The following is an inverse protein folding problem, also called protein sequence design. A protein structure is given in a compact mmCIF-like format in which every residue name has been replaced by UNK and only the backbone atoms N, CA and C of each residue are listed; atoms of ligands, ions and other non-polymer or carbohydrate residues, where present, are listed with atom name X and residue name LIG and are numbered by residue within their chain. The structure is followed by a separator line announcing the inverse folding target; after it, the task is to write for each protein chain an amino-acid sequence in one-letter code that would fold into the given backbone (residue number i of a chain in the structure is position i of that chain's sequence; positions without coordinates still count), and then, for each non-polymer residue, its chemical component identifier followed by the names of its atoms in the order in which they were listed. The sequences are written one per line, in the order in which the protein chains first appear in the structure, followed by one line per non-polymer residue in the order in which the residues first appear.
data_IF_811395515694
#
_entry.id   IF_811395515694
#
_cell.length_a   1.000
_cell.length_b   1.000
_cell.length_c   1.000
_cell.angle_alpha   90.00
_cell.angle_beta   90.00
_cell.angle_gamma   90.00
#
_symmetry.space_group_name_H-M   'P 1'
#
loop_
_entity.id
_entity.type
_entity.pdbx_description
1 polymer ?
#
# COMPACT_ATOMS: atom_id res chain seq x y z
N UNK A 1 33.06 -7.83 -14.01
CA UNK A 1 32.33 -8.21 -12.38
C UNK A 1 31.37 -9.56 -12.54
N UNK A 2 30.88 -9.61 -13.44
CA UNK A 2 30.11 -11.46 -12.80
C UNK A 2 31.03 -12.17 -12.67
N UNK A 3 31.95 -12.51 -12.99
CA UNK A 3 32.79 -13.44 -12.52
C UNK A 3 33.24 -13.73 -11.54
N UNK A 4 33.09 -13.22 -10.36
CA UNK A 4 32.89 -13.71 -8.96
C UNK A 4 31.73 -14.54 -8.02
N UNK A 5 30.79 -14.08 -8.71
CA UNK A 5 29.29 -14.73 -8.32
C UNK A 5 29.29 -16.05 -9.20
N UNK A 6 29.64 -16.71 -10.04
CA UNK A 6 29.25 -17.71 -10.91
C UNK A 6 29.90 -19.10 -10.24
N UNK A 7 30.65 -19.16 -9.44
CA UNK A 7 31.53 -20.27 -8.78
C UNK A 7 31.09 -20.88 -7.82
N UNK A 8 30.13 -20.71 -7.01
CA UNK A 8 29.27 -21.84 -5.85
C UNK A 8 28.16 -22.10 -5.13
N UNK A 9 27.44 -21.90 -6.30
CA UNK A 9 26.39 -22.47 -5.54
C UNK A 9 26.01 -24.08 -5.59
N UNK A 10 25.88 -24.61 -4.18
CA UNK A 10 25.90 -25.99 -3.58
C UNK A 10 24.04 -26.46 -4.52
N UNK A 11 24.50 -27.85 -4.39
CA UNK A 11 22.86 -28.19 -4.68
C UNK A 11 21.88 -27.74 -3.25
N UNK A 12 21.09 -26.85 -3.46
CA UNK A 12 20.31 -26.93 -2.32
C UNK A 12 19.21 -28.23 -2.02
N UNK A 13 19.34 -28.77 -0.67
CA UNK A 13 18.43 -29.29 -0.73
C UNK A 13 16.60 -28.90 -0.41
N UNK A 14 15.50 -29.53 -0.22
CA UNK A 14 14.48 -28.93 -0.60
C UNK A 14 13.71 -28.31 1.08
N UNK A 15 14.12 -28.19 1.60
CA UNK A 15 14.49 -28.01 3.62
C UNK A 15 15.16 -26.44 3.30
N UNK A 16 16.44 -26.51 2.66
CA UNK A 16 17.17 -24.67 2.25
C UNK A 16 16.57 -24.03 1.95
N UNK A 17 15.91 -24.68 1.12
CA UNK A 17 15.12 -23.68 -0.09
C UNK A 17 13.55 -23.45 0.89
N UNK A 18 13.68 -23.97 1.78
CA UNK A 18 11.99 -23.50 2.67
C UNK A 18 12.61 -22.31 4.15
N UNK A 19 13.77 -23.02 3.92
CA UNK A 19 14.24 -21.89 5.50
C UNK A 19 14.99 -20.23 4.56
N UNK A 20 15.47 -21.00 3.59
CA UNK A 20 15.97 -19.47 2.90
C UNK A 20 14.75 -18.32 2.47
N UNK A 21 13.49 -19.67 1.93
CA UNK A 21 12.57 -18.32 1.82
C UNK A 21 11.55 -17.56 2.94
N UNK A 22 11.82 -18.32 3.96
CA UNK A 22 11.75 -17.43 5.10
C UNK A 22 12.14 -16.65 5.84
N UNK A 23 13.38 -16.15 5.55
CA UNK A 23 14.78 -15.64 5.70
C UNK A 23 14.41 -14.68 5.00
N UNK A 24 14.42 -14.77 3.74
CA UNK A 24 13.83 -13.44 2.36
C UNK A 24 12.67 -13.12 2.96
N UNK A 25 11.68 -13.72 3.42
CA UNK A 25 10.04 -13.47 3.57
C UNK A 25 10.49 -11.99 4.81
N UNK A 26 10.75 -12.62 5.67
CA UNK A 26 11.49 -11.73 7.04
C UNK A 26 12.40 -10.54 6.77
N UNK A 27 13.10 -10.82 6.06
CA UNK A 27 14.60 -9.45 6.05
C UNK A 27 13.50 -8.74 4.50
N UNK A 28 12.53 -9.02 3.52
CA UNK A 28 12.50 -8.27 2.93
C UNK A 28 10.72 -7.45 3.02
N UNK A 29 9.94 -8.34 4.64
CA UNK A 29 9.65 -7.16 5.26
C UNK A 29 9.75 -5.99 5.83
N UNK A 30 10.82 -5.60 6.51
CA UNK A 30 11.47 -4.62 7.09
C UNK A 30 12.46 -3.57 5.52
N UNK A 31 12.45 -4.36 4.97
CA UNK A 31 12.70 -3.26 3.71
C UNK A 31 11.45 -2.62 2.67
N UNK A 32 10.47 -3.43 3.18
CA UNK A 32 9.41 -3.72 2.49
C UNK A 32 8.95 -3.44 1.19
N UNK A 33 10.14 -3.96 0.55
CA UNK A 33 9.95 -4.60 -0.99
C UNK A 33 11.12 -5.40 -1.32
N UNK A 34 11.13 -6.40 -1.44
CA UNK A 34 12.11 -8.00 -1.91
C UNK A 34 13.39 -6.93 -3.37
N UNK A 35 13.09 -6.36 -4.10
CA UNK A 35 13.80 -5.16 -4.88
C UNK A 35 14.66 -4.26 -3.73
N UNK A 36 14.18 -3.79 -2.81
CA UNK A 36 15.40 -3.12 -1.91
C UNK A 36 16.14 -3.49 -1.28
N UNK A 37 15.56 -4.70 -0.38
CA UNK A 37 16.54 -5.77 0.24
C UNK A 37 17.70 -6.23 -0.69
N UNK A 38 17.48 -6.65 -1.91
CA UNK A 38 18.30 -7.07 -3.33
C UNK A 38 18.89 -5.82 -3.41
N UNK A 39 18.84 -4.69 -3.50
CA UNK A 39 19.71 -4.04 -3.66
C UNK A 39 20.36 -3.48 -2.62
N UNK A 40 19.94 -3.00 -1.25
CA UNK A 40 20.71 -3.22 -0.18
C UNK A 40 21.89 -4.23 -0.10
N UNK A 41 21.48 -5.82 -0.20
CA UNK A 41 22.80 -6.40 -0.26
C UNK A 41 23.58 -6.17 -1.29
N UNK A 42 23.54 -6.12 -2.35
CA UNK A 42 24.23 -6.15 -3.32
C UNK A 42 25.38 -5.14 -3.08
N UNK A 43 24.85 -4.25 -2.83
CA UNK A 43 25.54 -2.60 -2.47
C UNK A 43 25.93 -2.86 -1.31
N UNK A 44 26.07 -3.51 -0.24
CA UNK A 44 27.43 -4.28 0.86
C UNK A 44 28.30 -5.75 -0.39
N UNK A 45 27.15 -6.24 -0.83
CA UNK A 45 28.75 -7.00 -1.66
C UNK A 45 29.59 -6.15 -2.95
N UNK A 46 29.10 -5.14 -3.16
CA UNK A 46 30.17 -4.33 -3.50
C UNK A 46 30.63 -3.17 -3.03
N UNK A 47 30.27 -3.44 -2.25
CA UNK A 47 31.31 -2.01 -1.49
C UNK A 47 32.56 -2.01 -1.20
N UNK A 48 33.54 -1.59 -2.16
CA UNK A 48 34.64 -0.94 -2.76
C UNK A 48 35.06 0.25 -1.46
N UNK A 49 35.20 0.02 0.12
CA UNK A 49 35.66 1.31 0.38
C UNK A 49 34.82 2.83 0.30
N UNK A 50 34.30 2.77 -0.50
CA UNK A 50 33.62 4.65 -0.78
C UNK A 50 32.02 4.41 -0.59
N UNK A 51 31.41 3.93 -0.59
CA UNK A 51 29.82 3.51 0.05
C UNK A 51 29.43 3.16 1.21
N UNK A 52 29.61 4.05 1.95
CA UNK A 52 28.62 3.60 3.22
C UNK A 52 27.56 3.18 3.42
N UNK A 53 27.21 1.41 3.47
CA UNK A 53 26.26 1.00 3.40
C UNK A 53 24.92 1.39 4.68
N UNK A 54 25.91 1.91 5.82
CA UNK A 54 25.10 2.33 7.16
C UNK A 54 24.61 3.44 6.47
N UNK A 55 25.54 4.37 6.02
CA UNK A 55 24.86 5.79 5.61
C UNK A 55 23.62 5.86 4.77
N UNK A 56 23.64 4.62 4.15
CA UNK A 56 22.70 5.00 2.85
C UNK A 56 21.56 4.18 3.37
N UNK A 57 21.67 3.13 4.84
CA UNK A 57 20.19 2.35 5.67
C UNK A 57 19.82 3.65 6.38
N UNK A 58 20.39 4.52 6.83
CA UNK A 58 19.94 5.81 8.11
C UNK A 58 19.07 7.04 7.18
N UNK A 59 19.54 7.23 6.05
CA UNK A 59 19.16 7.86 5.07
C UNK A 59 18.03 7.47 4.40
N UNK A 60 17.80 6.21 4.47
CA UNK A 60 16.32 5.62 3.41
C UNK A 60 15.89 5.26 4.34
N UNK A 61 16.06 4.73 5.41
CA UNK A 61 14.73 3.83 6.59
C UNK A 61 14.99 4.47 8.05
N UNK A 62 16.33 5.48 8.49
CA UNK A 62 15.88 6.23 9.46
C UNK A 62 16.26 5.49 10.85
N UNK A 63 16.28 3.79 10.60
CA UNK A 63 16.62 3.13 12.12
C UNK A 63 17.68 2.16 11.46
N UNK A 64 19.09 2.49 11.05
CA UNK A 64 20.05 1.71 10.40
C UNK A 64 19.99 0.80 11.27
N UNK A 65 20.38 0.82 12.23
CA UNK A 65 21.05 -0.09 13.79
C UNK A 65 19.53 -1.01 14.23
N UNK A 66 18.24 -0.69 13.87
CA UNK A 66 17.54 -1.97 14.30
C UNK A 66 17.38 -2.98 13.08
N UNK A 67 17.63 -2.39 11.93
CA UNK A 67 17.62 -3.12 10.83
C UNK A 67 18.81 -4.55 10.57
N UNK A 68 19.94 -3.12 10.33
CA UNK A 68 21.31 -4.34 10.54
C UNK A 68 21.47 -5.19 11.54
N UNK A 69 20.75 -5.02 13.63
CA UNK A 69 20.68 -5.93 14.38
C UNK A 69 19.42 -7.25 13.78
N UNK A 70 18.87 -6.76 12.58
CA UNK A 70 17.49 -7.86 12.52
C UNK A 70 18.30 -8.87 11.30
N UNK A 71 19.22 -8.31 10.31
CA UNK A 71 20.09 -8.65 9.19
C UNK A 71 21.30 -9.80 9.97
N UNK A 72 21.90 -8.94 11.42
CA UNK A 72 22.89 -9.98 11.76
C UNK A 72 22.35 -11.36 12.69
N UNK A 73 20.80 -10.97 12.90
CA UNK A 73 20.22 -12.16 14.01
C UNK A 73 19.81 -13.26 13.09
N UNK A 74 19.38 -13.10 11.68
CA UNK A 74 19.11 -14.09 10.75
C UNK A 74 20.36 -14.34 9.78
N UNK A 75 21.69 -14.31 10.52
CA UNK A 75 23.02 -14.51 10.24
C UNK A 75 22.99 -14.39 8.53
N UNK A 76 23.05 -13.10 8.13
CA UNK A 76 23.08 -12.41 6.68
C UNK A 76 24.52 -11.39 6.88
N UNK A 77 24.59 -10.84 7.68
CA UNK A 77 25.12 -9.73 7.78
C UNK A 77 26.60 -10.11 8.88
N UNK A 78 27.53 -9.96 8.38
CA UNK A 78 28.57 -9.99 9.67
C UNK A 78 29.26 -8.03 9.92
N UNK A 79 29.87 -7.70 11.33
CA UNK A 79 30.71 -7.06 11.07
C UNK A 79 29.38 -5.81 11.54
N UNK A 80 30.22 -4.62 11.95
CA UNK A 80 29.77 -3.03 12.59
C UNK A 80 30.15 -2.48 11.78
N UNK A 81 29.21 -0.89 11.60
CA UNK A 81 29.15 -0.08 10.43
C UNK A 81 29.73 0.18 9.65
N UNK A 82 31.25 0.66 9.43
CA UNK A 82 32.05 0.67 8.15
C UNK A 82 32.39 -1.14 7.61
N UNK A 83 32.37 -1.99 8.25
CA UNK A 83 32.64 -2.88 7.97
C UNK A 83 32.08 -4.34 7.90
N UNK A 84 30.42 -3.78 7.52
CA UNK A 84 29.93 -4.74 7.08
C UNK A 84 30.05 -5.38 6.09
N UNK A 85 29.68 -6.83 6.25
CA UNK A 85 30.33 -7.98 5.12
C UNK A 85 29.09 -9.02 4.92
N UNK A 86 28.79 -9.26 3.48
CA UNK A 86 27.72 -11.32 3.63
C UNK A 86 28.38 -12.18 4.35
N UNK A 87 27.81 -12.76 5.29
CA UNK A 87 28.00 -14.03 5.31
C UNK A 87 27.98 -15.34 4.26
N UNK A 88 28.04 -16.11 4.35
CA UNK A 88 27.94 -17.09 3.46
C UNK A 88 26.41 -17.36 2.80
N UNK A 89 25.74 -17.53 4.24
CA UNK A 89 24.19 -17.23 4.16
C UNK A 89 23.15 -15.75 3.28
N UNK A 90 24.45 -14.08 3.94
CA UNK A 90 24.00 -13.60 2.78
C UNK A 90 24.07 -14.14 1.31
N UNK A 91 25.13 -14.52 1.02
CA UNK A 91 25.41 -14.59 -0.38
C UNK A 91 24.74 -15.31 -1.15
N UNK A 92 24.20 -16.58 -0.46
CA UNK A 92 23.47 -17.28 -1.05
C UNK A 92 21.99 -16.39 -0.79
N UNK A 93 21.51 -15.58 -0.10
CA UNK A 93 20.50 -15.18 0.15
C UNK A 93 19.99 -14.10 -1.51
N UNK A 94 21.24 -13.32 -1.81
CA UNK A 94 21.33 -12.60 -3.01
C UNK A 94 21.00 -13.51 -4.28
N UNK A 95 21.57 -14.62 -4.31
CA UNK A 95 21.26 -15.83 -5.47
C UNK A 95 19.87 -15.96 -5.62
N UNK A 96 19.29 -16.08 -4.23
CA UNK A 96 17.53 -16.70 -3.77
C UNK A 96 17.31 -15.85 -4.10
N UNK A 97 17.62 -14.32 -3.61
CA UNK A 97 16.43 -13.25 -4.23
C UNK A 97 16.25 -13.18 -6.17
N UNK A 98 17.51 -13.12 -6.30
CA UNK A 98 17.29 -12.82 -8.08
C UNK A 98 17.07 -14.14 -8.52
N UNK A 99 17.14 -15.27 -8.41
CA UNK A 99 16.15 -16.39 -8.95
C UNK A 99 14.52 -16.47 -8.15
N UNK A 100 14.50 -15.82 -7.26
CA UNK A 100 12.56 -16.01 -6.78
C UNK A 100 12.20 -14.85 -6.05
N UNK A 101 12.73 -14.32 -7.23
CA UNK A 101 11.71 -12.56 -6.87
C UNK A 101 10.19 -12.89 -6.76
N UNK A 102 10.02 -13.49 -7.90
CA UNK A 102 8.57 -13.12 -8.49
C UNK A 102 7.45 -14.23 -7.19
N UNK A 103 7.87 -15.16 -6.49
CA UNK A 103 7.80 -16.60 -5.62
C UNK A 103 7.40 -15.48 -4.44
N UNK A 104 8.73 -14.61 -3.93
CA UNK A 104 9.13 -14.21 -2.94
C UNK A 104 7.88 -13.08 -2.44
N UNK A 105 7.94 -12.21 -4.02
CA UNK A 105 7.00 -11.06 -4.18
C UNK A 105 5.63 -11.55 -3.67
N UNK A 106 5.18 -12.58 -4.71
CA UNK A 106 3.72 -13.58 -4.12
C UNK A 106 3.70 -14.20 -2.83
N UNK A 107 4.33 -14.52 -2.21
CA UNK A 107 4.33 -14.77 -0.69
C UNK A 107 3.87 -13.18 -0.03
N UNK A 108 4.99 -12.43 -0.14
CA UNK A 108 4.57 -11.01 0.61
C UNK A 108 3.66 -11.10 0.30
N UNK A 109 2.57 -10.34 -0.88
CA UNK A 109 1.29 -10.07 -1.27
C UNK A 109 0.36 -10.86 -0.40
N UNK A 110 0.54 -12.35 0.08
CA UNK A 110 -0.02 -13.54 0.78
C UNK A 110 -0.78 -12.80 2.09
N UNK A 111 0.98 -12.95 2.84
CA UNK A 111 1.21 -12.23 3.84
C UNK A 111 0.63 -10.55 4.38
N UNK A 112 0.82 -9.57 3.43
CA UNK A 112 0.05 -8.76 3.36
C UNK A 112 -1.13 -8.63 3.58
N UNK A 113 -1.92 -9.34 2.56
CA UNK A 113 -3.54 -9.65 2.28
C UNK A 113 -3.67 -10.42 3.58
N UNK A 114 -2.90 -11.91 4.71
CA UNK A 114 -3.35 -11.95 5.62
C UNK A 114 -2.99 -11.31 6.79
N UNK A 115 -2.11 -10.78 6.97
CA UNK A 115 -1.99 -9.71 8.12
C UNK A 115 -3.14 -8.13 8.34
N UNK A 116 -3.41 -7.85 6.58
CA UNK A 116 -3.87 -6.94 6.83
C UNK A 116 -5.80 -7.50 6.58
N UNK A 117 -5.79 -7.95 7.80
CA UNK A 117 -7.33 -7.05 8.34
C UNK A 117 -6.99 -6.39 9.02
N UNK A 118 -6.50 -4.98 8.56
CA UNK A 118 -7.10 -3.88 9.48
C UNK A 118 -8.75 -3.45 9.53
N UNK A 119 -9.04 -3.14 10.59
CA UNK A 119 -10.68 -3.03 10.70
C UNK A 119 -10.66 -2.23 9.18
N UNK A 120 -11.17 -2.79 8.45
CA UNK A 120 -11.27 -2.48 6.74
C UNK A 120 -11.42 -0.68 6.98
N UNK A 121 -10.66 0.36 6.75
CA UNK A 121 -10.50 1.82 6.54
C UNK A 121 -12.48 1.58 6.02
N UNK A 122 -13.20 2.00 6.72
CA UNK A 122 -14.73 1.88 6.22
C UNK A 122 -14.68 2.76 4.42
N UNK A 123 -14.08 2.47 3.66
CA UNK A 123 -14.33 3.30 2.04
C UNK A 123 -15.95 3.12 1.90
N UNK A 124 -16.75 4.15 2.92
CA UNK A 124 -17.89 4.18 2.67
C UNK A 124 -18.41 4.53 1.20
N UNK A 125 -18.50 3.07 0.35
CA UNK A 125 -18.77 3.70 -1.18
C UNK A 125 -20.16 3.76 -1.55
N UNK A 126 -21.16 3.90 -0.32
CA UNK A 126 -22.54 4.43 -0.47
C UNK A 126 -22.49 5.91 -0.89
N UNK A 127 -21.21 6.37 -0.63
CA UNK A 127 -21.24 8.30 -1.03
C UNK A 127 -21.06 8.39 -2.61
N UNK A 128 -20.82 7.78 -2.94
CA UNK A 128 -20.47 7.49 -4.43
C UNK A 128 -21.38 7.17 -5.71
N UNK A 129 -22.47 6.93 -4.64
CA UNK A 129 -23.67 6.29 -5.96
C UNK A 129 -24.21 7.62 -6.24
N UNK A 130 -24.45 8.86 -5.68
CA UNK A 130 -25.09 10.45 -6.12
C UNK A 130 -24.57 10.68 -7.01
N UNK A 131 -23.01 10.81 -7.96
CA UNK A 131 -22.55 11.20 -8.80
C UNK A 131 -22.99 10.35 -10.61
N UNK A 132 -23.67 11.08 -11.51
CA UNK A 132 -23.84 10.09 -12.81
C UNK A 132 -22.39 10.35 -13.42
N UNK A 133 -21.81 9.32 -13.36
CA UNK A 133 -20.56 8.97 -14.17
C UNK A 133 -20.80 8.17 -15.34
N UNK A 134 -21.30 9.14 -16.35
CA UNK A 134 -21.12 8.82 -17.51
C UNK A 134 -19.56 8.53 -17.99
N UNK A 135 -19.43 7.06 -18.20
CA UNK A 135 -18.32 6.81 -19.14
C UNK A 135 -16.82 5.93 -18.41
N UNK A 136 -17.01 5.62 -16.97
CA UNK A 136 -16.02 5.00 -15.93
C UNK A 136 -16.12 3.05 -16.32
N UNK A 137 -15.07 2.84 -17.03
CA UNK A 137 -14.91 1.46 -17.16
C UNK A 137 -15.98 1.07 -15.84
N UNK A 138 -16.34 0.18 -16.28
CA UNK A 138 -17.41 -0.22 -15.62
C UNK A 138 -17.11 -2.34 -15.55
N UNK A 139 -16.58 -2.38 -14.49
CA UNK A 139 -16.45 -4.06 -14.23
C UNK A 139 -17.37 -4.33 -13.62
N UNK A 140 -18.22 -5.53 -14.25
CA UNK A 140 -19.54 -6.50 -13.33
C UNK A 140 -18.55 -7.52 -12.65
N UNK A 141 -18.96 -7.55 -11.37
CA UNK A 141 -18.47 -8.13 -10.43
C UNK A 141 -20.41 -8.96 -10.14
N UNK A 142 -20.48 -10.15 -10.29
CA UNK A 142 -21.43 -10.86 -9.99
C UNK A 142 -21.63 -11.41 -8.67
N UNK A 143 -22.53 -10.88 -7.86
CA UNK A 143 -22.15 -11.22 -6.56
C UNK A 143 -24.26 -11.89 -6.56
N UNK A 144 -23.37 -13.19 -5.64
CA UNK A 144 -25.02 -14.12 -5.82
C UNK A 144 -25.33 -14.32 -4.52
N UNK A 145 -26.12 -13.94 -3.69
CA UNK A 145 -26.96 -13.49 -2.94
C UNK A 145 -28.68 -14.09 -2.87
N UNK A 146 -28.93 -14.04 -1.11
CA UNK A 146 -30.89 -15.01 -1.27
C UNK A 146 -31.58 -13.88 -1.70
N UNK A 147 -32.55 -14.31 -2.85
CA UNK A 147 -33.52 -13.95 -3.32
C UNK A 147 -34.38 -12.72 -2.31
N UNK A 148 -34.47 -13.23 -1.19
CA UNK A 148 -34.71 -11.90 -0.49
C UNK A 148 -34.02 -10.78 -0.08
N UNK A 149 -32.65 -10.99 0.14
CA UNK A 149 -31.43 -9.78 -0.36
C UNK A 149 -31.60 -8.84 -1.26
N UNK A 150 -32.06 -9.90 -2.96
CA UNK A 150 -31.92 -9.11 -4.00
C UNK A 150 -32.82 -8.55 -4.41
N UNK A 151 -34.07 -7.97 -3.68
CA UNK A 151 -35.33 -7.81 -3.76
C UNK A 151 -36.07 -8.80 -4.78
N UNK A 152 -35.51 -10.04 -5.05
CA UNK A 152 -36.08 -11.23 -6.40
C UNK A 152 -35.70 -10.14 -7.40
N UNK A 153 -34.42 -9.21 -7.47
CA UNK A 153 -34.18 -8.44 -8.89
C UNK A 153 -32.83 -9.38 -9.45
N UNK A 154 -32.94 -9.84 -10.43
CA UNK A 154 -31.70 -10.77 -11.15
C UNK A 154 -31.92 -12.08 -11.47
N UNK A 155 -30.58 -12.37 -12.14
CA UNK A 155 -30.82 -13.94 -12.77
C UNK A 155 -30.83 -14.60 -11.74
N UNK A 156 -31.11 -15.87 -11.84
CA UNK A 156 -31.24 -16.95 -10.60
C UNK A 156 -30.07 -17.76 -11.19
N UNK A 157 -29.25 -18.26 -10.10
CA UNK A 157 -28.00 -19.05 -9.85
C UNK A 157 -27.92 -20.11 -9.46
N UNK A 158 -28.17 -21.03 -10.56
CA UNK A 158 -28.51 -22.60 -11.05
C UNK A 158 -27.77 -22.99 -9.89
N UNK A 159 -26.31 -22.77 -9.99
CA UNK A 159 -24.99 -23.75 -8.95
C UNK A 159 -25.40 -22.83 -8.03
N UNK A 160 -25.56 -21.94 -7.44
CA UNK A 160 -26.07 -21.21 -6.08
C UNK A 160 -27.16 -21.64 -5.88
N UNK A 161 -28.16 -21.58 -5.95
CA UNK A 161 -29.36 -22.60 -5.52
C UNK A 161 -29.44 -23.55 -5.35
N UNK A 162 -28.47 -24.61 -6.05
CA UNK A 162 -28.31 -26.30 -5.53
C UNK A 162 -27.49 -26.55 -5.09
N UNK A 163 -26.30 -25.37 -4.68
CA UNK A 163 -25.30 -25.57 -3.54
C UNK A 163 -26.53 -25.39 -2.18
N UNK A 164 -26.96 -24.44 -2.12
CA UNK A 164 -27.86 -23.87 -1.15
C UNK A 164 -29.41 -25.23 -0.60
N UNK A 165 -29.40 -25.54 -1.72
CA UNK A 165 -30.94 -26.67 -1.63
C UNK A 165 -29.94 -28.19 -1.11
N UNK A 166 -28.45 -28.06 -1.47
CA UNK A 166 -27.94 -29.33 -1.01
C UNK A 166 -27.79 -29.05 0.63
N UNK A 167 -26.95 -27.92 0.94
CA UNK A 167 -26.96 -27.60 2.40
C UNK A 167 -28.05 -27.85 3.27
N UNK A 168 -29.35 -27.27 2.76
CA UNK A 168 -30.65 -27.83 3.54
C UNK A 168 -30.32 -29.51 3.58
N UNK A 169 -30.71 -29.84 2.39
CA UNK A 169 -31.07 -31.21 2.42
C UNK A 169 -30.01 -32.06 3.34
N UNK A 170 -29.03 -31.60 3.22
CA UNK A 170 -27.78 -32.34 4.42
C UNK A 170 -28.29 -32.01 5.96
N UNK A 171 -28.58 -30.87 6.11
CA UNK A 171 -28.99 -30.78 7.48
C UNK A 171 -30.18 -31.00 7.78
N UNK A 172 -31.55 -31.13 7.06
CA UNK A 172 -32.53 -32.18 7.63
C UNK A 172 -31.92 -33.56 7.68
N UNK A 173 -31.35 -33.72 7.21
CA UNK A 173 -31.39 -35.70 6.91
C UNK A 173 -32.29 -35.91 5.63
N UNK A 174 -32.95 -35.44 5.41
CA UNK A 174 -33.97 -35.89 3.90
C UNK A 174 -33.67 -34.86 2.58
N UNK A 175 -34.01 -35.73 1.47
CA UNK A 175 -33.89 -34.97 0.00
C UNK A 175 -35.58 -34.54 -0.30
N UNK A 176 -35.92 -33.15 0.29
CA UNK A 176 -36.86 -32.05 -0.24
C UNK A 176 -37.04 -31.66 -2.01
N UNK A 177 -38.07 -31.18 -2.21
CA UNK A 177 -37.43 -30.15 -3.25
C UNK A 177 -37.02 -28.98 -2.98
N UNK A 178 -36.64 -27.87 -4.12
CA UNK A 178 -36.23 -26.59 -4.04
C UNK A 178 -37.40 -25.99 -3.51
N UNK A 179 -37.09 -25.01 -2.54
CA UNK A 179 -38.10 -24.57 -1.80
C UNK A 179 -37.52 -22.73 -2.35
N UNK A 180 -38.05 -21.66 -1.74
CA UNK A 180 -38.01 -20.49 -2.29
C UNK A 180 -37.02 -20.00 -1.19
N UNK A 181 -36.29 -19.96 -0.35
CA UNK A 181 -35.43 -20.01 1.06
C UNK A 181 -34.09 -20.12 0.34
N UNK A 182 -34.01 -21.34 -0.66
CA UNK A 182 -32.69 -22.19 -1.63
C UNK A 182 -32.37 -21.03 -2.63
N UNK A 183 -33.53 -20.37 -3.16
CA UNK A 183 -33.43 -19.79 -4.43
C UNK A 183 -32.67 -18.31 -4.10
N UNK A 184 -31.05 -18.70 -4.77
CA UNK A 184 -29.95 -17.60 -4.94
C UNK A 184 -29.92 -16.58 -6.39
N UNK A 185 -29.79 -15.66 -5.92
CA UNK A 185 -29.93 -14.64 -7.13
C UNK A 185 -28.72 -14.00 -7.38
N UNK A 186 -28.00 -13.81 -8.65
CA UNK A 186 -26.93 -13.37 -9.28
C UNK A 186 -27.24 -11.94 -10.04
N UNK A 187 -26.94 -11.29 -9.01
CA UNK A 187 -27.13 -9.58 -9.17
C UNK A 187 -25.75 -8.80 -9.89
N UNK A 188 -25.85 -8.49 -11.05
CA UNK A 188 -24.50 -7.76 -11.48
C UNK A 188 -24.75 -6.61 -10.52
N UNK A 189 -23.55 -6.30 -9.97
CA UNK A 189 -23.17 -5.07 -8.90
C UNK A 189 -22.19 -4.22 -9.79
N UNK A 190 -22.32 -3.12 -10.42
CA UNK A 190 -21.63 -2.45 -11.25
C UNK A 190 -20.49 -1.21 -10.01
N UNK A 191 -19.50 -2.31 -10.16
CA UNK A 191 -18.78 -1.46 -9.42
C UNK A 191 -17.91 -0.69 -10.24
N UNK A 192 -18.06 0.59 -9.98
CA UNK A 192 -17.15 1.96 -10.14
C UNK A 192 -15.81 1.93 -9.96
N UNK A 193 -14.75 2.25 -10.65
CA UNK A 193 -13.28 2.46 -10.45
C UNK A 193 -13.45 3.84 -9.48
N UNK A 194 -12.78 3.77 -8.45
CA UNK A 194 -12.30 4.97 -7.58
C UNK A 194 -10.96 5.35 -8.15
N UNK A 195 -10.71 6.63 -8.31
CA UNK A 195 -9.24 7.02 -8.59
C UNK A 195 -8.63 7.71 -7.36
N UNK A 196 -7.76 6.66 -6.27
CA UNK A 196 -7.31 7.01 -5.45
C UNK A 196 -6.08 7.73 -5.24
N UNK A 197 -6.18 9.03 -4.70
CA UNK A 197 -4.47 9.44 -4.43
C UNK A 197 -4.07 9.01 -2.85
N UNK A 198 -3.08 8.77 -2.93
CA UNK A 198 -2.55 8.74 -1.59
C UNK A 198 -1.40 10.08 -1.73
N UNK A 199 -1.66 10.64 -0.65
CA UNK A 199 -0.81 12.05 -0.37
C UNK A 199 0.04 11.75 0.70
N UNK A 200 1.43 11.36 0.55
CA UNK A 200 2.85 11.16 1.75
C UNK A 200 3.15 12.57 1.83
N UNK A 201 3.12 12.45 3.31
CA UNK A 201 4.65 13.33 3.85
C UNK A 201 5.56 12.80 3.48
N UNK A 202 6.77 13.63 2.85
CA UNK A 202 8.26 12.83 3.05
C UNK A 202 8.95 13.92 3.78
N UNK A 203 8.64 14.65 4.35
CA UNK A 203 8.83 15.37 5.78
C UNK A 203 10.27 14.79 6.06
N UNK A 204 11.18 15.30 6.81
CA UNK A 204 12.03 14.93 7.54
C UNK A 204 11.68 13.97 8.88
N UNK A 205 10.81 14.53 9.41
CA UNK A 205 9.97 14.28 10.65
C UNK A 205 9.19 12.67 10.28
N UNK A 206 9.39 12.45 9.13
CA UNK A 206 8.33 11.22 8.59
C UNK A 206 9.44 9.53 8.29
N UNK A 207 10.65 10.21 8.26
CA UNK A 207 11.50 9.61 8.93
C UNK A 207 11.65 8.20 9.76
N UNK A 208 12.24 7.18 8.83
CA UNK A 208 12.25 5.52 9.84
C UNK A 208 10.57 4.79 9.42
N UNK A 209 9.92 4.09 10.86
CA UNK A 209 8.59 3.86 10.73
C UNK A 209 7.43 4.02 10.09
N UNK A 210 7.94 5.81 10.23
CA UNK A 210 6.44 6.26 10.08
C UNK A 210 6.69 6.34 8.23
N UNK A 211 7.34 6.79 7.37
CA UNK A 211 7.52 6.49 6.24
C UNK A 211 6.69 4.87 5.49
N UNK A 212 7.71 4.08 6.27
CA UNK A 212 7.35 2.49 6.09
C UNK A 212 6.06 2.28 5.98
N UNK A 213 5.66 2.89 7.44
CA UNK A 213 3.87 2.38 7.44
C UNK A 213 3.37 2.76 5.96
N UNK A 214 3.39 4.36 5.52
CA UNK A 214 2.69 4.74 4.73
C UNK A 214 2.93 4.00 3.38
N UNK A 215 4.05 3.45 3.23
CA UNK A 215 4.56 2.91 1.81
C UNK A 215 4.01 1.44 1.93
N UNK A 216 4.22 0.91 3.24
CA UNK A 216 3.02 -0.13 3.53
C UNK A 216 1.71 -0.21 3.16
N UNK A 217 0.60 0.92 3.89
CA UNK A 217 -0.44 0.97 3.45
C UNK A 217 -0.75 1.35 2.33
N UNK A 218 0.24 2.03 1.33
CA UNK A 218 -0.09 1.74 0.15
C UNK A 218 0.14 0.82 -0.90
N UNK A 219 0.87 -0.05 -0.67
CA UNK A 219 0.92 -1.27 -1.29
C UNK A 219 0.01 -2.19 -0.78
N UNK A 220 -0.36 -2.04 0.43
CA UNK A 220 -2.02 -2.64 1.05
C UNK A 220 -3.27 -2.20 -0.15
N UNK A 221 -3.60 -0.96 -0.13
CA UNK A 221 -4.67 -0.05 -0.85
C UNK A 221 -4.61 -1.12 -2.15
N UNK A 222 -3.56 -0.70 -2.58
CA UNK A 222 -3.15 -1.44 -4.36
C UNK A 222 -3.57 -3.06 -4.08
N UNK A 223 -3.15 -3.61 -3.56
CA UNK A 223 -3.23 -5.24 -3.64
C UNK A 223 -4.58 -5.94 -3.08
N UNK A 224 -5.19 -4.49 -2.34
CA UNK A 224 -7.00 -5.40 -1.79
C UNK A 224 -7.97 -4.44 -2.93
N UNK A 225 -7.87 -3.37 -3.09
CA UNK A 225 -8.19 -1.96 -3.78
C UNK A 225 -8.24 -2.54 -5.19
N UNK A 226 -8.84 -2.77 -6.16
CA UNK A 226 -9.27 -2.96 -7.44
C UNK A 226 -8.87 -1.86 -8.28
N UNK A 227 -8.86 -0.42 -7.59
CA UNK A 227 -9.43 0.73 -7.99
C UNK A 227 -7.70 1.36 -8.57
N UNK A 228 -7.61 2.65 -9.10
CA UNK A 228 -6.74 3.24 -9.48
C UNK A 228 -5.74 4.25 -8.59
N UNK A 229 -4.88 3.80 -7.99
CA UNK A 229 -4.36 4.22 -6.95
C UNK A 229 -3.17 5.55 -7.87
N UNK A 230 -2.70 6.57 -7.47
CA UNK A 230 -1.93 7.35 -7.23
C UNK A 230 -1.43 8.02 -5.87
N UNK A 231 0.25 8.41 -6.32
CA UNK A 231 0.90 8.15 -5.23
C UNK A 231 1.44 9.48 -5.17
N UNK A 232 1.71 10.66 -4.58
CA UNK A 232 2.23 11.78 -4.52
C UNK A 232 2.95 12.00 -3.42
N UNK A 233 3.77 12.37 -3.02
CA UNK A 233 4.88 13.14 -1.94
C UNK A 233 5.06 14.52 -2.10
N UNK A 234 4.94 14.99 -0.69
CA UNK A 234 4.85 16.79 -0.60
C UNK A 234 6.23 16.82 0.75
N UNK A 235 7.26 17.30 -0.05
CA UNK A 235 8.64 17.65 0.84
C UNK A 235 9.04 19.16 0.03
N UNK A 236 10.02 19.84 1.82
CA UNK A 236 10.48 21.06 1.01
C UNK A 236 9.61 21.80 0.40
N UNK A 237 10.02 22.08 -1.30
CA UNK A 237 8.99 23.13 -2.07
C UNK A 237 8.77 22.12 -2.94
N UNK A 238 8.40 21.20 -3.32
CA UNK A 238 7.95 20.00 -4.28
C UNK A 238 7.05 19.23 -3.74
N UNK A 239 6.26 19.13 -4.76
CA UNK A 239 5.32 17.79 -4.73
C UNK A 239 5.24 17.19 -5.43
N UNK A 240 6.08 15.71 -5.51
CA UNK A 240 6.26 14.52 -6.40
C UNK A 240 5.24 13.80 -6.56
N UNK A 241 4.74 13.75 -7.75
CA UNK A 241 4.06 12.87 -7.97
C UNK A 241 4.84 11.18 -8.73
N UNK A 242 5.18 10.39 -7.94
CA UNK A 242 5.61 9.01 -7.93
C UNK A 242 4.94 8.19 -9.05
N UNK A 243 3.91 7.90 -8.48
CA UNK A 243 2.76 7.34 -9.24
C UNK A 243 1.48 7.99 -9.80
N UNK A 244 1.17 7.59 -10.87
CA UNK A 244 0.27 8.04 -11.63
C UNK A 244 -1.11 6.90 -11.82
N UNK A 245 -2.25 6.87 -11.61
CA UNK A 245 -2.67 5.67 -11.67
C UNK A 245 -2.21 4.51 -11.62
N UNK A 246 -1.69 3.75 -10.95
CA UNK A 246 -1.04 2.47 -11.03
C UNK A 246 -1.86 1.58 -11.83
N UNK A 247 -1.34 0.68 -12.77
CA UNK A 247 -1.75 -0.29 -13.16
C UNK A 247 -1.25 -1.92 -13.24
N UNK A 248 -0.03 -1.62 -12.11
CA UNK A 248 0.94 -3.10 -12.08
C UNK A 248 1.79 -2.26 -10.65
N UNK A 249 1.44 -3.88 -9.99
CA UNK A 249 2.39 -3.63 -8.96
C UNK A 249 3.73 -2.98 -8.68
N UNK A 250 4.57 -3.87 -9.84
CA UNK A 250 5.75 -3.14 -9.99
C UNK A 250 6.27 -1.60 -10.43
N UNK A 251 5.07 -1.07 -11.16
CA UNK A 251 5.09 0.51 -11.26
C UNK A 251 5.07 1.18 -9.61
N UNK A 252 3.98 0.31 -8.68
CA UNK A 252 3.88 0.99 -7.95
C UNK A 252 4.88 0.63 -6.77
N UNK A 253 5.72 -0.14 -7.11
CA UNK A 253 7.13 -0.42 -6.06
C UNK A 253 8.27 0.15 -6.74
N UNK A 254 8.32 0.96 -8.31
CA UNK A 254 9.11 1.58 -8.75
C UNK A 254 9.10 2.89 -7.92
N UNK A 255 7.47 3.32 -7.73
CA UNK A 255 7.36 4.75 -7.60
C UNK A 255 8.00 5.03 -6.11
N UNK A 256 7.71 3.81 -5.49
CA UNK A 256 7.45 3.69 -4.07
C UNK A 256 8.97 3.84 -3.41
N UNK A 257 9.62 2.95 -4.25
CA UNK A 257 11.36 2.98 -3.61
C UNK A 257 12.02 4.43 -3.97
N UNK A 258 11.61 5.18 -5.00
CA UNK A 258 12.08 6.74 -4.71
C UNK A 258 11.72 7.47 -3.97
N UNK A 259 10.52 7.22 -3.13
CA UNK A 259 10.40 8.11 -1.98
C UNK A 259 11.29 8.29 -0.82
N UNK A 260 11.48 9.28 -0.75
CA UNK A 260 12.77 9.55 0.84
C UNK A 260 12.65 10.57 1.30
N UNK A 261 12.32 10.47 2.76
CA UNK A 261 12.10 11.82 3.53
C UNK A 261 13.03 12.53 3.54
N UNK A 262 12.89 13.96 3.62
CA UNK A 262 13.59 14.99 3.59
C UNK A 262 12.96 16.39 4.08
N UNK A 263 13.61 17.27 4.75
CA UNK A 263 13.32 18.54 4.56
C UNK A 263 12.14 18.94 5.25
N UNK A 264 11.17 20.23 4.83
CA UNK A 264 10.46 20.73 5.74
C UNK A 264 8.79 20.02 5.11
N UNK A 265 7.67 20.63 5.96
CA UNK A 265 5.78 20.12 5.11
C UNK A 265 5.02 21.24 4.45
N UNK A 266 5.20 20.88 3.54
CA UNK A 266 4.54 22.58 2.42
C UNK A 266 3.17 21.04 2.34
N UNK A 267 2.15 20.74 3.39
CA UNK A 267 1.03 20.56 3.23
C UNK A 267 -0.16 20.90 2.28
N UNK A 268 0.21 22.43 2.54
CA UNK A 268 -1.03 23.61 1.38
C UNK A 268 -0.69 23.14 -0.12
N UNK A 269 0.20 22.98 -0.06
CA UNK A 269 1.12 22.76 -1.63
C UNK A 269 0.12 21.43 -2.26
N UNK A 270 0.96 20.11 -1.38
CA UNK A 270 0.75 18.54 -1.46
C UNK A 270 -0.79 18.68 -1.88
N UNK A 271 -1.64 19.13 -0.81
CA UNK A 271 -3.10 18.99 -1.08
C UNK A 271 -3.80 19.37 -2.63
N UNK A 272 -3.65 20.87 -2.88
CA UNK A 272 -3.69 22.01 -3.83
C UNK A 272 -3.52 20.74 -5.30
N UNK A 273 -2.10 20.67 -4.92
CA UNK A 273 -1.59 19.46 -5.83
C UNK A 273 -2.52 18.29 -6.21
N UNK A 274 -3.01 17.42 -5.23
CA UNK A 274 -3.36 16.42 -4.92
C UNK A 274 -5.14 16.29 -5.79
N UNK A 275 -5.99 17.57 -5.65
CA UNK A 275 -7.18 18.21 -5.79
C UNK A 275 -6.97 18.46 -7.27
N UNK A 276 -5.90 19.22 -7.77
CA UNK A 276 -5.57 19.12 -8.94
C UNK A 276 -5.48 17.77 -10.11
N UNK A 277 -4.92 16.85 -9.74
CA UNK A 277 -4.51 15.44 -9.94
C UNK A 277 -5.69 14.84 -10.22
N UNK A 278 -6.54 14.73 -9.15
CA UNK A 278 -8.15 14.46 -8.82
C UNK A 278 -8.91 14.74 -10.28
N UNK A 279 -9.16 15.99 -9.87
CA UNK A 279 -9.71 16.56 -10.87
C UNK A 279 -9.57 16.51 -12.36
N UNK A 280 -8.39 16.58 -13.10
CA UNK A 280 -8.17 16.04 -13.86
C UNK A 280 -8.96 14.86 -14.57
N UNK A 281 -9.89 13.89 -13.68
CA UNK A 281 -10.29 12.53 -13.99
C UNK A 281 -11.67 13.05 -14.24
N UNK A 282 -12.20 13.53 -14.92
CA UNK A 282 -13.46 14.00 -15.06
C UNK A 282 -15.10 13.27 -14.81
N UNK A 283 -14.47 11.50 -14.81
CA UNK A 283 -15.91 10.90 -15.20
C UNK A 283 -15.46 9.69 -14.30
N UNK A 284 -14.34 9.53 -13.53
CA UNK A 284 -14.20 8.38 -12.20
C UNK A 284 -14.64 9.22 -10.42
N UNK A 285 -15.09 8.77 -10.11
CA UNK A 285 -15.39 9.02 -8.60
C UNK A 285 -13.92 9.36 -7.86
N UNK A 286 -13.50 10.25 -7.26
CA UNK A 286 -12.24 10.25 -6.36
C UNK A 286 -12.43 10.08 -5.65
N UNK A 287 -11.01 9.54 -4.58
CA UNK A 287 -10.90 10.01 -2.71
C UNK A 287 -9.55 10.16 -2.89
N UNK A 288 -9.13 11.48 -1.84
CA UNK A 288 -8.03 11.53 -1.44
C UNK A 288 -7.73 10.96 0.01
N UNK A 289 -7.03 10.26 0.06
CA UNK A 289 -6.43 9.71 1.65
C UNK A 289 -4.65 10.73 1.95
N UNK A 290 -4.67 11.25 3.10
CA UNK A 290 -3.60 11.66 3.26
C UNK A 290 -2.99 10.99 4.58
N UNK A 291 -1.46 10.72 4.45
CA UNK A 291 -0.75 9.96 5.41
C UNK A 291 0.37 11.43 5.80
N UNK A 292 0.23 11.45 6.99
CA UNK A 292 1.26 12.75 7.78
C UNK A 292 1.00 13.07 9.11
N UNK A 293 2.36 13.51 9.51
CA UNK A 293 2.04 13.60 11.21
C UNK A 293 1.45 14.76 11.57
N UNK A 294 1.11 15.86 10.85
CA UNK A 294 0.15 16.55 10.77
C UNK A 294 0.45 17.95 11.15
N UNK A 295 1.71 18.71 11.13
CA UNK A 295 2.63 19.31 11.50
C UNK A 295 2.80 20.16 10.10
N UNK A 296 1.94 21.19 9.58
CA UNK A 296 2.50 22.33 8.62
C UNK A 296 3.66 22.98 8.69
N UNK A 297 5.12 22.70 8.35
CA UNK A 297 5.84 23.90 8.30
C UNK A 297 6.27 25.05 7.03
N UNK A 298 5.61 25.08 5.87
CA UNK A 298 5.97 25.47 4.78
C UNK A 298 4.81 26.20 4.45
N UNK A 299 4.30 27.56 4.64
CA UNK A 299 3.38 28.07 3.64
C UNK A 299 3.25 28.48 2.25
N UNK A 300 1.95 28.76 1.71
CA UNK A 300 2.22 28.69 0.61
C UNK A 300 1.25 29.74 -0.13
N UNK A 301 0.70 30.85 0.67
CA UNK A 301 0.08 32.08 0.14
C UNK A 301 0.03 33.17 1.66
N UNK A 302 0.12 32.50 2.78
CA UNK A 302 0.00 33.55 3.97
C UNK A 302 1.60 33.57 4.97
N UNK A 303 1.72 33.94 5.61
CA UNK A 303 2.66 33.58 6.76
C UNK A 303 2.57 32.80 7.84
N UNK A 304 1.35 31.96 7.55
CA UNK A 304 0.78 30.90 8.62
C UNK A 304 0.91 29.45 7.97
N UNK A 305 1.26 28.42 8.34
CA UNK A 305 1.29 27.28 7.05
C UNK A 305 0.34 26.22 7.49
N UNK A 306 -0.44 26.71 8.96
CA UNK A 306 -1.40 26.15 9.09
C UNK A 306 -2.51 26.77 8.76
N UNK A 307 -2.76 27.76 8.85
CA UNK A 307 -3.94 28.80 7.93
C UNK A 307 -3.98 28.07 6.31
N UNK A 308 -2.76 28.35 5.80
CA UNK A 308 -2.54 28.21 4.42
C UNK A 308 -3.16 26.86 4.02
N UNK A 309 -2.66 25.74 5.00
CA UNK A 309 -3.03 23.93 4.96
C UNK A 309 -5.00 23.70 5.14
N UNK A 310 -5.38 24.62 6.01
CA UNK A 310 -6.90 24.66 6.26
C UNK A 310 -7.59 25.43 4.89
N UNK A 311 -6.81 26.32 4.58
CA UNK A 311 -7.74 27.03 2.93
C UNK A 311 -7.62 25.78 2.23
N UNK A 312 -6.61 24.89 1.51
CA UNK A 312 -6.35 24.34 0.96
C UNK A 312 -7.34 22.98 1.32
N UNK A 313 -7.55 22.92 2.75
CA UNK A 313 -8.51 21.91 2.83
C UNK A 313 -10.26 22.27 2.43
N UNK A 314 -10.85 23.28 2.42
CA UNK A 314 -11.46 24.03 1.67
C UNK A 314 -11.82 23.39 0.37
N UNK A 315 -10.95 23.30 -0.47
CA UNK A 315 -10.78 23.10 -1.69
C UNK A 315 -10.99 21.53 -1.97
N UNK A 316 -10.87 20.85 -0.98
CA UNK A 316 -11.43 19.39 -1.20
C UNK A 316 -12.86 19.33 -0.72
N UNK A 317 -13.58 20.09 0.17
CA UNK A 317 -14.78 20.21 0.60
C UNK A 317 -15.54 20.52 -0.83
N UNK A 318 -15.36 22.07 -1.69
CA UNK A 318 -15.37 22.55 -2.95
C UNK A 318 -15.93 21.34 -3.83
N UNK A 319 -14.85 20.73 -3.84
CA UNK A 319 -14.62 19.91 -5.30
C UNK A 319 -15.22 18.64 -4.74
N UNK A 320 -16.09 18.18 -3.68
CA UNK A 320 -16.76 17.40 -2.91
C UNK A 320 -15.95 16.04 -3.18
N UNK A 321 -14.55 15.99 -2.78
CA UNK A 321 -13.55 14.44 -2.69
C UNK A 321 -13.56 14.42 -1.43
N UNK A 322 -14.42 13.10 -1.35
CA UNK A 322 -13.98 12.04 -0.04
C UNK A 322 -13.00 12.37 0.42
N UNK A 323 -12.50 12.41 1.63
CA UNK A 323 -11.36 12.81 2.45
C UNK A 323 -11.05 12.13 3.25
N UNK A 324 -9.81 11.43 3.43
CA UNK A 324 -9.09 10.47 4.68
C UNK A 324 -8.29 10.74 4.91
N UNK A 325 -7.85 11.32 6.34
CA UNK A 325 -6.44 11.30 6.94
C UNK A 325 -6.55 10.56 8.17
N UNK A 326 -4.81 9.97 7.77
CA UNK A 326 -4.37 8.82 8.93
C UNK A 326 -2.73 9.59 9.06
N UNK A 327 -3.37 9.95 10.41
CA UNK A 327 -2.03 10.89 11.44
C UNK A 327 -1.42 9.48 12.02
N UNK A 328 0.06 9.77 11.64
CA UNK A 328 1.13 9.17 12.52
C UNK A 328 1.70 9.73 13.25
N UNK A 329 1.57 9.21 14.72
CA UNK A 329 1.74 9.87 15.53
C UNK A 329 1.75 11.34 15.38
N UNK A 330 0.17 12.32 15.64
CA UNK A 330 -0.52 13.24 15.23
C UNK A 330 0.26 14.13 15.94
N UNK A 331 -0.27 16.08 15.08
CA UNK A 331 -0.57 17.03 16.07
C UNK A 331 -2.66 16.26 15.81
N UNK A 332 -2.95 15.74 16.90
CA UNK A 332 -4.54 15.85 16.83
C UNK A 332 -5.48 16.81 16.70
N UNK A 333 -5.10 18.12 17.54
CA UNK A 333 -6.01 19.00 17.22
C UNK A 333 -5.87 19.85 15.88
N UNK A 334 -4.73 19.92 15.24
CA UNK A 334 -4.48 20.13 13.46
C UNK A 334 -5.84 19.40 12.53
N UNK A 335 -4.83 18.72 13.09
CA UNK A 335 -5.85 16.86 11.81
C UNK A 335 -7.40 17.29 12.45
N UNK A 336 -7.82 17.25 13.45
CA UNK A 336 -9.08 16.95 13.36
C UNK A 336 -9.92 18.37 12.62
N UNK A 337 -9.33 19.59 13.46
CA UNK A 337 -9.77 20.73 12.39
C UNK A 337 -9.59 20.66 11.07
N UNK A 338 -8.87 20.10 10.14
CA UNK A 338 -8.11 20.43 8.72
C UNK A 338 -9.10 19.54 8.28
N UNK A 339 -9.69 17.63 9.24
CA UNK A 339 -10.48 17.09 8.52
C UNK A 339 -12.41 17.35 8.60
N UNK A 340 -12.08 17.95 9.42
CA UNK A 340 -13.49 18.80 9.71
C UNK A 340 -13.98 20.03 8.58
N UNK A 341 -13.42 20.72 7.63
CA UNK A 341 -13.05 21.55 7.19
C UNK A 341 -13.07 21.18 5.83
N UNK A 342 -12.02 20.07 5.47
CA UNK A 342 -12.46 18.84 4.34
C UNK A 342 -13.92 18.07 4.24
N UNK A 343 -14.70 18.12 5.34
CA UNK A 343 -15.49 16.75 5.51
C UNK A 343 -15.24 15.70 5.35
N UNK A 344 -13.89 15.07 5.69
CA UNK A 344 -13.29 14.27 5.70
C UNK A 344 -13.49 13.08 7.11
N UNK A 345 -12.85 12.43 7.11
CA UNK A 345 -12.86 11.35 8.22
C UNK A 345 -11.26 11.17 8.49
N UNK A 346 -11.03 11.22 10.17
CA UNK A 346 -9.37 11.41 10.49
C UNK A 346 -9.47 9.56 11.16
N UNK A 347 -8.57 8.96 10.84
CA UNK A 347 -7.73 7.94 11.72
C UNK A 347 -6.52 8.43 12.66
N UNK A 348 -6.46 8.12 13.45
CA UNK A 348 -4.81 8.05 14.75
C UNK A 348 -4.67 6.60 14.93
#
# INVERSE_FOLDING_TARGET
TDSLLQEHAPPASLTDDCAMMKDALDAAADFGSVSSLASFLECVAASRRRDNPYALLEREYGDAEAMLSRLRALEILSGDGASLALTDKGRHLVFFLRRFAREIETQMRKVIRRSGRPRAIPLDKSDFSRGRARGASVRESRTIMSAEEADFRGAISVPGTISQWAVRCSQQGRRGPVEPCDVRIEQARRRLRVDVCLLIDASASMAGKRIQAAKHLARYMFLTCRDRVSVLTFQDRSVTPHVIRARSHRALEQGLSTVRPAGLTPLAAGIVEAVRLLGTARHAPAMLVLLTDGIPTMNQWTGDPARDALTAAEQIAENSIPFTCIGLAPNKSFLRRLTEIAHGTLYI
#
